data_IF_914698417962
#
_entry.id   IF_914698417962
#
_cell.length_a   1.000
_cell.length_b   1.000
_cell.length_c   1.000
_cell.angle_alpha   90.00
_cell.angle_beta   90.00
_cell.angle_gamma   90.00
#
_symmetry.space_group_name_H-M   'P 1'
#
loop_
_entity.id
_entity.type
_entity.pdbx_description
1 polymer ?
#
# COMPACT_ATOMS: atom_id res chain seq x y z
N UNK A 1 34.88 -103.84 -9.70
CA UNK A 1 35.93 -103.17 -9.36
C UNK A 1 36.64 -101.66 -9.34
N UNK A 2 37.46 -101.61 -8.56
CA UNK A 2 37.82 -100.12 -8.58
C UNK A 2 36.70 -98.61 -8.48
N UNK A 3 36.68 -98.28 -7.31
CA UNK A 3 36.44 -96.87 -6.53
C UNK A 3 37.89 -95.66 -7.36
N UNK A 4 37.16 -94.62 -7.47
CA UNK A 4 37.94 -93.91 -6.63
C UNK A 4 37.25 -92.61 -6.50
N UNK A 5 37.11 -91.70 -5.12
CA UNK A 5 37.57 -90.21 -5.06
C UNK A 5 36.70 -89.53 -5.41
N UNK A 6 35.58 -88.84 -4.46
CA UNK A 6 35.27 -87.57 -4.14
C UNK A 6 36.44 -86.16 -3.57
N UNK A 7 36.79 -85.83 -4.39
CA UNK A 7 37.28 -84.09 -3.36
C UNK A 7 35.96 -83.13 -3.87
N UNK A 8 35.46 -82.94 -2.89
CA UNK A 8 34.45 -81.62 -2.41
C UNK A 8 35.42 -80.42 -2.54
N UNK A 9 34.91 -79.54 -3.67
CA UNK A 9 35.36 -78.04 -3.26
C UNK A 9 34.35 -77.11 -2.56
N UNK A 10 34.37 -76.61 -1.48
CA UNK A 10 33.55 -75.76 -1.15
C UNK A 10 33.59 -74.11 -1.70
N UNK A 11 32.89 -73.88 -2.29
CA UNK A 11 32.45 -72.26 -3.06
C UNK A 11 31.80 -71.65 -2.03
N UNK A 12 33.11 -70.74 -1.49
CA UNK A 12 32.51 -69.46 -0.35
C UNK A 12 31.89 -68.38 -1.15
N UNK A 13 30.63 -68.30 -1.16
CA UNK A 13 29.59 -66.84 -1.79
C UNK A 13 29.87 -66.17 -0.89
N UNK A 14 30.85 -64.93 -1.07
CA UNK A 14 30.31 -64.44 -0.59
C UNK A 14 29.07 -62.88 -0.74
N UNK A 15 28.61 -62.95 0.14
CA UNK A 15 27.19 -61.84 -0.60
C UNK A 15 28.00 -60.41 0.10
N UNK A 16 28.29 -59.73 -0.94
CA UNK A 16 28.71 -58.43 0.03
C UNK A 16 27.54 -57.33 -0.71
N UNK A 17 26.53 -57.22 0.92
CA UNK A 17 25.22 -56.00 0.84
C UNK A 17 26.42 -55.10 0.97
N UNK A 18 25.80 -54.44 -0.41
CA UNK A 18 26.16 -52.80 -0.93
C UNK A 18 25.21 -52.07 -0.15
N UNK A 19 25.42 -51.82 1.14
CA UNK A 19 23.94 -50.71 1.66
C UNK A 19 24.49 -49.34 0.95
N UNK A 20 23.76 -49.24 -0.01
CA UNK A 20 23.40 -48.10 -0.67
C UNK A 20 22.85 -46.91 -0.21
N UNK A 21 23.86 -46.33 0.67
CA UNK A 21 23.51 -45.24 1.53
C UNK A 21 23.23 -44.06 0.36
N UNK A 22 22.25 -43.97 0.21
CA UNK A 22 21.27 -42.61 -0.87
C UNK A 22 21.43 -41.56 0.46
N UNK A 23 22.58 -40.46 0.09
CA UNK A 23 22.40 -39.67 0.28
C UNK A 23 21.07 -38.62 -0.16
N UNK A 24 20.68 -38.66 0.67
CA UNK A 24 19.37 -37.79 0.34
C UNK A 24 20.19 -36.50 0.42
N UNK A 25 20.87 -35.56 -0.71
CA UNK A 25 20.73 -34.36 -0.45
C UNK A 25 19.32 -33.73 -0.99
N UNK A 26 19.01 -33.21 0.34
CA UNK A 26 18.00 -31.90 0.24
C UNK A 26 18.61 -31.10 -0.29
N UNK A 27 17.70 -31.17 -1.47
CA UNK A 27 18.00 -30.15 -2.81
C UNK A 27 17.33 -28.83 -1.91
N UNK A 28 17.81 -28.08 -1.40
CA UNK A 28 18.00 -26.53 -1.06
C UNK A 28 17.62 -26.61 -2.59
N UNK A 29 16.19 -25.75 -2.51
CA UNK A 29 15.20 -24.76 -3.59
C UNK A 29 15.95 -23.49 -3.06
N UNK A 30 16.86 -23.16 -4.07
CA UNK A 30 17.80 -22.06 -3.96
C UNK A 30 16.38 -20.93 -4.64
N UNK A 31 15.92 -20.51 -3.47
CA UNK A 31 14.77 -19.84 -3.95
C UNK A 31 14.94 -18.88 -5.16
N UNK A 32 14.63 -19.04 -6.33
CA UNK A 32 15.02 -18.04 -7.42
C UNK A 32 14.27 -17.29 -7.76
N UNK A 33 14.27 -15.96 -6.07
CA UNK A 33 13.16 -14.94 -6.68
C UNK A 33 13.79 -13.63 -6.31
N UNK A 34 12.86 -12.70 -7.38
CA UNK A 34 13.38 -11.06 -6.58
C UNK A 34 13.21 -10.91 -5.65
N UNK A 35 13.65 -9.96 -4.63
CA UNK A 35 13.22 -9.80 -3.65
C UNK A 35 12.04 -8.29 -3.74
N UNK A 36 11.17 -8.21 -3.51
CA UNK A 36 10.15 -7.44 -3.32
C UNK A 36 10.03 -6.52 -1.96
N UNK A 37 9.75 -5.51 -2.21
CA UNK A 37 9.12 -4.61 -0.70
C UNK A 37 7.96 -4.23 -0.72
N UNK A 38 7.25 -4.20 0.38
CA UNK A 38 5.55 -3.53 0.68
C UNK A 38 5.46 -2.98 1.74
N UNK A 39 5.08 -1.72 2.30
CA UNK A 39 4.30 -1.62 3.56
C UNK A 39 2.98 -2.25 3.50
N UNK A 40 3.02 -2.67 5.02
CA UNK A 40 1.76 -3.59 5.40
C UNK A 40 1.42 -2.74 6.22
N UNK A 41 -0.11 -2.42 6.62
CA UNK A 41 -0.57 -1.76 7.71
C UNK A 41 -1.25 -3.28 8.42
N UNK A 42 -0.99 -2.93 9.70
CA UNK A 42 -1.72 -4.06 10.48
C UNK A 42 -2.87 -3.53 11.73
N UNK A 43 -4.09 -4.39 11.15
CA UNK A 43 -5.14 -4.00 11.83
C UNK A 43 -6.30 -4.49 12.47
N UNK A 44 -6.67 -4.38 13.29
CA UNK A 44 -8.22 -5.82 14.21
C UNK A 44 -8.95 -5.57 13.00
N UNK A 45 -9.46 -6.97 13.22
CA UNK A 45 -11.11 -7.08 12.12
C UNK A 45 -11.70 -6.55 13.40
N UNK A 46 -11.84 -6.74 14.06
CA UNK A 46 -13.27 -6.21 15.44
C UNK A 46 -12.10 -5.74 16.65
N UNK A 47 -13.05 -4.40 17.38
CA UNK A 47 -12.45 -3.65 18.12
C UNK A 47 -10.88 -3.13 17.78
N UNK A 48 -10.53 -2.41 18.76
CA UNK A 48 -8.96 -1.86 19.00
C UNK A 48 -7.66 -2.22 18.98
N UNK A 49 -8.15 -3.57 19.70
CA UNK A 49 -6.61 -4.25 19.69
C UNK A 49 -6.52 -4.64 18.94
N UNK A 50 -4.74 -4.10 17.95
CA UNK A 50 -4.40 -4.99 17.45
C UNK A 50 -3.46 -6.12 17.73
N UNK A 51 -3.54 -7.23 17.43
CA UNK A 51 -2.92 -8.26 17.79
C UNK A 51 -1.53 -7.89 17.24
N UNK A 52 -0.29 -8.39 17.80
CA UNK A 52 0.98 -8.85 17.49
C UNK A 52 1.22 -9.62 16.20
N UNK A 53 1.86 -8.97 15.48
CA UNK A 53 2.54 -10.21 14.03
C UNK A 53 3.87 -10.38 14.30
N UNK A 54 4.37 -11.19 13.78
CA UNK A 54 5.74 -11.64 13.69
C UNK A 54 5.65 -12.64 12.29
N UNK A 55 6.83 -12.38 11.67
CA UNK A 55 7.17 -12.88 10.54
C UNK A 55 6.91 -13.81 9.89
N UNK A 56 7.08 -15.12 11.08
CA UNK A 56 6.57 -15.90 10.70
C UNK A 56 4.95 -16.58 10.64
N UNK A 57 4.33 -15.31 10.96
CA UNK A 57 2.70 -15.15 11.14
C UNK A 57 2.14 -14.91 9.66
N UNK A 58 3.00 -14.03 8.94
CA UNK A 58 2.94 -13.52 7.56
C UNK A 58 2.90 -14.48 6.19
N UNK A 59 1.82 -14.29 5.45
CA UNK A 59 1.52 -15.58 4.50
C UNK A 59 1.39 -14.54 3.55
N UNK A 60 2.72 -14.46 2.34
CA UNK A 60 2.56 -14.11 1.16
C UNK A 60 2.01 -15.09 -0.21
N UNK A 61 1.07 -14.61 -0.79
CA UNK A 61 0.91 -15.79 -1.87
C UNK A 61 0.39 -14.84 -3.21
N UNK A 62 0.97 -15.41 -3.98
CA UNK A 62 1.58 -14.69 -5.49
C UNK A 62 0.78 -15.72 -6.66
N UNK A 63 -0.39 -15.41 -6.74
CA UNK A 63 -1.58 -16.36 -6.87
C UNK A 63 -1.42 -17.04 -6.64
N UNK A 64 -1.75 -18.50 -6.77
CA UNK A 64 -1.55 -19.74 -5.89
C UNK A 64 -0.29 -20.20 -4.95
N UNK A 65 0.60 -19.42 -5.86
CA UNK A 65 1.77 -19.89 -4.80
C UNK A 65 2.62 -19.29 -3.68
N UNK A 66 2.91 -20.03 -2.59
CA UNK A 66 3.32 -19.58 -1.24
C UNK A 66 4.71 -18.59 -1.85
N UNK A 67 4.96 -17.21 -1.59
CA UNK A 67 6.84 -16.44 -1.40
C UNK A 67 7.20 -16.76 -0.45
N UNK A 68 8.17 -16.44 -0.04
CA UNK A 68 9.41 -16.83 0.91
C UNK A 68 9.34 -15.23 1.86
N UNK A 69 8.77 -15.01 2.37
CA UNK A 69 8.74 -13.62 3.40
C UNK A 69 10.57 -14.32 3.82
N UNK A 70 11.38 -13.02 3.79
CA UNK A 70 12.44 -12.78 4.12
C UNK A 70 13.00 -11.96 5.40
N UNK A 71 12.05 -10.63 5.02
CA UNK A 71 11.99 -9.84 6.31
C UNK A 71 10.41 -8.80 6.68
N UNK A 72 10.18 -8.80 7.48
CA UNK A 72 8.86 -8.43 8.62
C UNK A 72 9.74 -7.23 9.61
N UNK A 73 10.33 -6.08 9.24
CA UNK A 73 10.53 -4.77 9.60
C UNK A 73 9.39 -3.33 10.51
N UNK A 74 9.19 -3.26 11.55
CA UNK A 74 8.10 -2.59 11.99
C UNK A 74 8.61 -1.14 11.57
N UNK A 75 7.60 -0.29 10.99
CA UNK A 75 7.83 1.16 10.28
C UNK A 75 7.96 2.17 11.42
N UNK A 76 8.44 1.87 13.26
CA UNK A 76 8.24 2.57 14.10
C UNK A 76 9.85 3.35 14.97
N UNK A 77 9.76 4.60 15.06
CA UNK A 77 10.30 5.46 16.03
C UNK A 77 11.43 6.30 15.14
N UNK A 78 12.35 6.87 15.49
CA UNK A 78 12.42 7.71 14.79
C UNK A 78 13.61 7.88 13.83
N UNK A 79 14.09 6.50 13.82
CA UNK A 79 14.92 6.17 12.13
C UNK A 79 14.35 5.92 10.98
N UNK A 80 12.38 5.64 11.09
CA UNK A 80 11.66 5.62 10.11
C UNK A 80 10.88 6.57 9.84
N UNK A 81 11.56 7.35 8.93
CA UNK A 81 11.22 8.64 8.15
C UNK A 81 9.70 8.52 7.37
N UNK A 82 8.70 8.88 7.78
CA UNK A 82 7.82 9.26 6.56
C UNK A 82 7.68 10.54 6.08
N UNK A 83 7.03 10.59 4.77
CA UNK A 83 6.90 11.45 3.88
C UNK A 83 5.17 11.53 4.04
N UNK A 84 4.10 12.74 4.35
CA UNK A 84 3.16 12.43 4.51
C UNK A 84 2.40 13.85 3.03
N UNK A 85 2.42 13.47 2.95
CA UNK A 85 1.12 15.12 1.54
C UNK A 85 -0.44 14.81 1.87
N UNK A 86 -0.43 16.11 2.61
CA UNK A 86 -2.04 16.64 2.41
C UNK A 86 -2.25 17.34 0.82
N UNK A 87 -3.21 16.29 0.24
CA UNK A 87 -3.74 16.77 -1.07
C UNK A 87 -4.90 17.63 -0.91
N UNK A 88 -5.36 18.29 -1.19
CA UNK A 88 -6.59 19.28 -0.94
C UNK A 88 -7.17 19.30 -2.02
N UNK A 89 -8.53 19.30 -3.07
CA UNK A 89 -8.86 19.34 -3.89
C UNK A 89 -9.46 20.93 -3.81
N UNK A 90 -9.34 21.87 -4.79
CA UNK A 90 -9.15 23.28 -5.08
C UNK A 90 -10.93 23.59 -5.55
N UNK A 91 -11.37 22.40 -6.04
CA UNK A 91 -12.94 22.79 -6.39
C UNK A 91 -13.68 21.88 -5.20
N UNK A 92 -13.22 21.47 -4.08
CA UNK A 92 -13.96 21.32 -2.90
C UNK A 92 -14.96 22.76 -1.94
N UNK A 93 -16.25 22.45 -1.44
CA UNK A 93 -16.67 23.48 -1.15
C UNK A 93 -15.81 23.90 0.07
N UNK A 94 -16.22 25.68 0.22
CA UNK A 94 -15.27 26.39 1.24
C UNK A 94 -15.98 26.01 2.51
N UNK A 95 -17.15 25.29 2.55
CA UNK A 95 -17.31 24.74 4.00
C UNK A 95 -16.06 23.67 4.37
N UNK A 96 -15.51 23.42 4.18
CA UNK A 96 -14.21 22.86 4.42
C UNK A 96 -13.40 23.20 5.57
N UNK A 97 -13.19 24.80 4.98
CA UNK A 97 -12.70 25.58 6.48
C UNK A 97 -12.73 25.51 7.23
N UNK A 98 -13.71 24.87 8.15
CA UNK A 98 -14.67 24.26 9.30
C UNK A 98 -13.49 23.24 9.77
N UNK A 99 -13.35 22.33 8.74
CA UNK A 99 -12.64 21.31 9.08
C UNK A 99 -10.77 21.27 8.91
N UNK A 100 -10.42 22.64 8.53
CA UNK A 100 -8.87 23.19 8.45
C UNK A 100 -7.86 22.63 10.10
N UNK A 101 -9.28 22.84 11.01
CA UNK A 101 -8.45 23.24 11.89
C UNK A 101 -8.29 21.36 12.73
N UNK A 102 -8.79 21.00 11.77
CA UNK A 102 -8.71 19.34 12.29
C UNK A 102 -7.53 18.67 11.86
N UNK A 103 -7.21 19.29 10.64
CA UNK A 103 -6.01 19.01 9.86
C UNK A 103 -4.89 19.98 10.42
N UNK A 104 -5.00 20.81 11.08
CA UNK A 104 -3.88 21.74 11.26
C UNK A 104 -3.30 20.75 12.67
N UNK A 105 -4.38 20.46 13.74
CA UNK A 105 -4.15 19.81 14.66
C UNK A 105 -3.37 17.90 14.28
N UNK A 106 -3.96 17.56 13.56
CA UNK A 106 -3.43 16.29 13.16
C UNK A 106 -1.39 16.55 12.32
N UNK A 107 -1.48 17.70 11.16
CA UNK A 107 0.21 18.04 11.38
C UNK A 107 0.41 17.71 12.31
N UNK A 108 0.54 19.39 13.50
CA UNK A 108 1.08 19.24 14.59
C UNK A 108 1.15 18.31 15.48
N UNK A 109 0.37 16.92 15.90
CA UNK A 109 0.34 15.94 16.34
C UNK A 109 1.74 14.83 16.13
N UNK A 110 2.00 15.76 14.59
CA UNK A 110 2.95 14.19 14.25
C UNK A 110 3.88 13.78 14.91
N UNK A 111 4.68 12.80 14.77
CA UNK A 111 6.45 12.41 15.39
C UNK A 111 6.93 13.43 14.20
N UNK A 112 8.39 13.77 15.27
CA UNK A 112 8.85 14.66 14.22
C UNK A 112 9.60 14.25 13.18
N UNK A 113 9.84 12.77 13.16
CA UNK A 113 10.42 11.79 12.15
C UNK A 113 9.59 12.06 10.93
N UNK A 114 8.27 13.02 11.20
CA UNK A 114 7.40 12.97 9.63
C UNK A 114 7.79 14.16 9.25
N UNK A 115 7.59 13.84 7.83
CA UNK A 115 7.99 15.50 7.14
C UNK A 115 6.57 15.37 6.43
N UNK A 116 6.04 16.48 6.48
CA UNK A 116 4.38 16.67 6.13
C UNK A 116 4.46 17.98 4.77
N UNK A 117 4.12 17.39 3.87
CA UNK A 117 3.96 18.64 2.41
C UNK A 117 2.22 18.74 2.64
N UNK A 118 2.33 20.08 1.73
CA UNK A 118 0.87 20.46 1.85
C UNK A 118 0.56 21.03 0.50
N UNK A 119 -0.24 20.34 -0.66
CA UNK A 119 -0.50 20.42 -2.05
C UNK A 119 -2.14 20.35 -2.19
N UNK A 120 -2.24 21.35 -3.41
CA UNK A 120 -3.83 21.30 -3.87
C UNK A 120 -4.16 20.60 -5.24
N UNK A 121 -5.15 20.07 -5.40
CA UNK A 121 -5.45 19.49 -6.63
C UNK A 121 -6.20 20.96 -7.58
N UNK A 122 -5.80 21.43 -8.59
CA UNK A 122 -5.92 22.29 -9.27
C UNK A 122 -5.87 21.70 -11.08
N UNK A 123 -6.87 21.75 -11.64
CA UNK A 123 -6.73 21.75 -13.55
C UNK A 123 -5.92 20.51 -13.57
N UNK A 124 -5.72 19.32 -12.69
CA UNK A 124 -5.28 18.09 -12.59
C UNK A 124 -4.06 18.42 -12.20
N UNK A 125 -3.25 19.31 -11.88
CA UNK A 125 -1.79 19.31 -11.46
C UNK A 125 -1.89 19.26 -9.87
N UNK A 126 -0.72 19.46 -8.81
CA UNK A 126 -0.64 19.30 -8.01
C UNK A 126 -0.02 20.70 -7.52
N UNK A 127 -0.87 21.82 -6.88
CA UNK A 127 -0.43 22.81 -6.75
C UNK A 127 0.47 22.56 -5.35
N UNK A 128 1.70 22.62 -5.41
CA UNK A 128 2.21 22.38 -4.19
C UNK A 128 2.96 23.43 -2.92
N UNK A 129 2.07 24.09 -2.21
CA UNK A 129 2.47 25.24 -1.76
C UNK A 129 3.47 25.00 -0.34
N UNK A 130 3.56 23.67 -0.16
CA UNK A 130 4.47 23.23 0.65
C UNK A 130 5.46 21.73 0.75
N UNK A 131 6.33 21.93 0.22
CA UNK A 131 7.48 20.13 0.24
C UNK A 131 7.43 19.77 2.10
N UNK A 132 7.84 18.45 1.78
CA UNK A 132 7.39 17.36 3.10
C UNK A 132 8.77 18.25 3.91
N UNK A 133 8.33 19.15 4.80
CA UNK A 133 9.16 19.74 5.97
C UNK A 133 9.04 18.94 7.61
N UNK A 134 9.74 19.15 8.48
CA UNK A 134 9.63 18.53 9.74
C UNK A 134 8.87 19.56 10.85
N UNK A 135 9.62 21.21 10.16
CA UNK A 135 8.83 21.92 10.78
C UNK A 135 6.98 22.02 10.42
N UNK A 136 6.42 21.34 11.48
CA UNK A 136 5.11 20.95 11.01
C UNK A 136 4.33 21.97 11.25
N UNK A 137 4.75 23.40 12.38
CA UNK A 137 4.15 24.97 12.18
C UNK A 137 4.04 25.45 10.48
N UNK A 138 5.28 25.15 9.81
CA UNK A 138 5.55 25.85 8.68
C UNK A 138 4.44 24.97 7.56
N UNK A 139 4.29 23.75 7.50
CA UNK A 139 3.55 22.65 7.43
C UNK A 139 1.82 23.34 7.08
N UNK A 140 1.44 23.32 8.30
CA UNK A 140 0.35 23.81 9.04
C UNK A 140 -0.29 25.55 8.42
N UNK A 141 0.78 26.09 8.11
CA UNK A 141 0.48 27.49 7.64
C UNK A 141 0.26 27.22 6.19
N UNK A 142 0.81 26.64 5.35
CA UNK A 142 0.57 26.25 4.04
C UNK A 142 -1.09 25.92 3.69
N UNK A 143 -1.68 25.06 4.84
CA UNK A 143 -3.19 25.34 4.72
C UNK A 143 -3.88 26.56 4.47
N UNK A 144 -4.54 26.03 3.44
CA UNK A 144 -5.81 27.37 3.10
C UNK A 144 -7.14 26.85 2.94
N UNK A 145 -8.28 27.91 3.02
CA UNK A 145 -8.96 27.49 2.13
C UNK A 145 -9.44 27.38 1.00
N UNK A 146 -9.89 26.33 0.51
CA UNK A 146 -10.19 25.64 -0.60
C UNK A 146 -10.90 27.03 -1.77
N UNK A 147 -10.65 26.97 -3.06
CA UNK A 147 -11.27 28.18 -3.21
C UNK A 147 -12.54 28.18 -4.27
N UNK A 148 -12.78 26.86 -3.90
CA UNK A 148 -14.52 26.76 -4.50
C UNK A 148 -14.86 26.85 -5.92
N UNK A 149 -13.69 26.76 -6.72
CA UNK A 149 -13.72 27.20 -7.90
C UNK A 149 -13.98 25.68 -8.62
N UNK A 150 -15.38 25.66 -9.43
CA UNK A 150 -15.28 24.78 -9.83
C UNK A 150 -14.47 24.66 -11.53
N UNK A 151 -14.15 25.68 -11.94
CA UNK A 151 -13.50 25.68 -13.15
C UNK A 151 -11.65 25.22 -12.83
N UNK A 152 -11.70 25.39 -11.85
CA UNK A 152 -10.49 24.69 -11.27
C UNK A 152 -10.56 23.04 -11.20
N UNK A 153 -11.38 22.33 -11.44
CA UNK A 153 -12.14 21.34 -11.54
C UNK A 153 -11.03 20.13 -12.66
N UNK A 154 -10.21 19.69 -12.68
CA UNK A 154 -9.53 18.72 -13.64
C UNK A 154 -9.83 17.49 -12.77
N UNK A 155 -8.83 16.20 -13.34
CA UNK A 155 -9.20 15.24 -12.59
C UNK A 155 -8.26 15.25 -11.63
N UNK A 156 -8.43 14.68 -10.14
CA UNK A 156 -8.15 14.43 -9.03
C UNK A 156 -6.61 13.61 -8.94
N UNK A 157 -7.35 12.93 -10.41
CA UNK A 157 -6.29 11.87 -10.16
C UNK A 157 -5.00 11.95 -10.85
N UNK A 158 -5.23 12.86 -11.81
CA UNK A 158 -3.74 13.67 -12.75
C UNK A 158 -3.22 14.20 -11.62
N UNK A 159 -3.72 14.93 -10.68
CA UNK A 159 -3.26 15.92 -9.82
C UNK A 159 -2.04 14.57 -8.34
N UNK A 160 -2.82 13.65 -8.34
CA UNK A 160 -1.93 12.30 -7.71
C UNK A 160 -0.72 12.01 -8.55
N UNK A 161 -0.97 11.88 -9.81
CA UNK A 161 0.12 11.40 -11.01
C UNK A 161 1.42 12.37 -11.35
N UNK A 162 0.97 13.46 -10.87
CA UNK A 162 1.66 14.95 -11.31
C UNK A 162 2.73 14.73 -9.45
N UNK A 163 1.80 14.73 -8.67
CA UNK A 163 2.46 15.08 -7.25
C UNK A 163 3.92 13.94 -7.28
N UNK A 164 3.21 12.44 -7.54
CA UNK A 164 4.37 11.15 -7.46
C UNK A 164 5.48 11.75 -8.54
N UNK A 165 5.21 12.24 -9.91
CA UNK A 165 6.41 12.48 -10.40
C UNK A 165 7.49 13.47 -9.88
N UNK A 166 6.73 14.49 -9.64
CA UNK A 166 7.68 15.42 -8.48
C UNK A 166 8.30 15.20 -7.19
N UNK A 167 7.40 14.62 -6.65
CA UNK A 167 8.38 13.80 -5.86
C UNK A 167 9.60 12.66 -5.86
N UNK A 168 10.25 13.17 -4.62
CA UNK A 168 11.39 12.73 -5.01
C UNK A 168 11.59 11.12 -4.36
N UNK A 169 11.95 10.36 -5.28
CA UNK A 169 12.39 9.16 -4.59
C UNK A 169 13.37 8.69 -3.79
N UNK A 170 13.35 7.95 -2.71
CA UNK A 170 14.42 7.81 -1.42
C UNK A 170 13.67 6.99 -0.54
N UNK A 171 14.47 5.99 0.71
CA UNK A 171 14.20 5.25 1.38
C UNK A 171 13.26 5.77 2.83
N UNK A 172 12.06 6.57 2.32
CA UNK A 172 11.11 6.89 3.11
C UNK A 172 9.99 6.44 3.21
N UNK A 173 9.37 6.11 3.92
CA UNK A 173 7.62 5.72 3.42
C UNK A 173 7.05 7.40 2.93
N UNK A 174 6.47 6.86 1.55
CA UNK A 174 5.56 8.15 0.75
C UNK A 174 4.06 7.85 1.11
N UNK A 175 3.87 8.30 1.67
CA UNK A 175 2.01 8.66 1.69
C UNK A 175 1.10 9.85 1.47
N UNK A 176 -0.04 9.57 0.95
CA UNK A 176 -1.06 10.81 0.58
C UNK A 176 -2.42 11.00 1.46
N UNK A 177 -2.39 11.63 1.91
CA UNK A 177 -3.94 12.13 2.92
C UNK A 177 -4.74 12.63 1.96
N UNK A 178 -5.89 12.57 1.10
CA UNK A 178 -6.77 13.31 -0.21
C UNK A 178 -7.69 13.22 0.31
N UNK A 179 -7.79 14.84 0.43
CA UNK A 179 -9.09 15.40 0.65
C UNK A 179 -10.16 15.75 -0.84
N UNK A 180 -10.66 15.28 -0.74
CA UNK A 180 -11.39 15.35 -2.48
C UNK A 180 -13.66 15.10 -2.51
N UNK A 181 -13.85 15.49 -3.43
CA UNK A 181 -15.10 14.59 -4.03
C UNK A 181 -14.87 13.24 -4.88
N UNK A 182 -13.78 13.25 -5.46
CA UNK A 182 -13.65 11.87 -6.14
C UNK A 182 -14.22 12.21 -6.94
N UNK A 183 -14.55 13.04 -7.53
CA UNK A 183 -15.19 13.35 -8.88
C UNK A 183 -14.38 13.71 -10.44
N UNK A 184 -14.13 12.34 -11.03
CA UNK A 184 -13.08 12.64 -12.18
C UNK A 184 -14.35 13.83 -13.24
N UNK A 185 -13.63 15.11 -13.04
CA UNK A 185 -14.63 16.08 -14.77
C UNK A 185 -14.22 16.03 -15.59
N UNK A 186 -12.54 14.96 -16.03
CA UNK A 186 -11.99 14.46 -17.34
C UNK A 186 -12.80 13.04 -17.82
N UNK A 187 -12.43 12.49 -16.90
CA UNK A 187 -12.51 10.82 -17.26
C UNK A 187 -14.43 10.60 -17.11
N UNK A 188 -14.51 11.40 -16.48
CA UNK A 188 -16.28 11.04 -16.37
C UNK A 188 -16.92 9.80 -15.27
N UNK A 189 -18.07 9.52 -15.59
CA UNK A 189 -18.70 8.92 -14.23
C UNK A 189 -19.13 7.71 -14.97
N UNK A 190 -18.51 6.32 -13.80
CA UNK A 190 -19.02 4.90 -14.39
C UNK A 190 -17.87 3.95 -14.03
N UNK A 191 -18.05 2.75 -13.97
CA UNK A 191 -17.61 1.74 -13.30
C UNK A 191 -16.26 1.66 -14.04
N UNK A 192 -15.42 1.87 -14.82
CA UNK A 192 -14.55 1.72 -15.34
C UNK A 192 -13.93 3.24 -16.36
N UNK A 193 -12.78 3.86 -14.97
CA UNK A 193 -12.53 5.28 -15.18
C UNK A 193 -10.59 5.01 -15.37
N UNK A 194 -9.83 5.10 -16.64
CA UNK A 194 -8.28 4.64 -16.98
C UNK A 194 -7.59 5.68 -16.37
N UNK A 195 -8.28 7.31 -16.20
CA UNK A 195 -7.21 7.91 -15.22
C UNK A 195 -6.79 7.64 -13.48
N UNK A 196 -8.26 6.87 -12.65
CA UNK A 196 -8.04 6.36 -11.59
C UNK A 196 -7.24 5.30 -11.81
N UNK A 197 -7.24 4.02 -12.72
CA UNK A 197 -6.31 2.76 -12.78
C UNK A 197 -5.23 3.19 -13.36
N UNK A 198 -4.81 4.47 -13.96
CA UNK A 198 -3.22 5.12 -14.29
C UNK A 198 -2.83 5.71 -13.01
N UNK A 199 -3.93 6.44 -12.05
CA UNK A 199 -3.30 6.95 -10.79
C UNK A 199 -2.67 5.58 -9.53
N UNK A 200 -3.60 4.54 -9.72
CA UNK A 200 -3.15 3.87 -8.59
C UNK A 200 -1.70 2.90 -9.25
N UNK A 201 -1.89 2.85 -10.72
CA UNK A 201 -0.63 2.07 -11.13
C UNK A 201 0.76 3.02 -10.50
N UNK A 202 0.82 4.05 -10.73
CA UNK A 202 1.94 5.09 -10.72
C UNK A 202 1.62 5.43 -8.99
N UNK A 203 1.09 5.05 -8.49
CA UNK A 203 0.85 4.84 -6.73
C UNK A 203 1.98 3.33 -6.43
N UNK A 204 1.05 2.09 -6.69
CA UNK A 204 1.51 1.37 -6.59
C UNK A 204 2.97 0.72 -7.08
N UNK A 205 3.26 1.52 -8.00
CA UNK A 205 5.09 1.24 -8.75
C UNK A 205 5.63 2.39 -7.95
N UNK A 206 5.37 3.48 -7.49
CA UNK A 206 6.25 4.02 -6.73
C UNK A 206 6.22 3.70 -4.57
N UNK A 207 5.55 2.99 -4.44
CA UNK A 207 5.04 2.10 -3.29
C UNK A 207 4.75 3.25 -2.57
N UNK A 208 3.48 4.33 -3.12
CA UNK A 208 2.37 5.38 -2.29
C UNK A 208 1.55 4.97 -1.73
N UNK A 209 1.29 4.65 -0.16
CA UNK A 209 -0.27 4.53 0.09
C UNK A 209 -0.95 5.70 -0.30
N UNK A 210 -2.08 5.59 -0.43
CA UNK A 210 -3.05 7.08 -0.77
C UNK A 210 -4.78 6.37 0.67
N UNK A 211 -4.41 7.72 1.07
CA UNK A 211 -5.85 7.63 2.21
C UNK A 211 -6.68 8.79 1.49
N UNK A 212 -8.01 8.99 1.60
CA UNK A 212 -8.50 9.47 1.38
C UNK A 212 -9.67 10.06 2.08
N UNK A 213 -9.92 11.06 2.12
CA UNK A 213 -11.30 11.75 2.90
C UNK A 213 -12.32 12.22 2.13
N UNK A 214 -13.41 12.11 2.00
CA UNK A 214 -14.67 12.46 1.23
C UNK A 214 -15.17 14.02 1.49
N UNK A 215 -14.99 15.03 0.65
CA UNK A 215 -15.56 16.13 0.93
C UNK A 215 -16.52 17.07 -0.38
N UNK A 216 -17.90 17.02 -0.02
CA UNK A 216 -18.12 17.52 -1.26
C UNK A 216 -17.61 18.45 -2.22
N UNK A 217 -17.85 18.89 -3.23
CA UNK A 217 -17.03 19.60 -4.64
C UNK A 217 -18.52 20.65 -4.53
N UNK A 218 -17.79 21.91 -5.37
CA UNK A 218 -19.03 22.96 -5.85
C UNK A 218 -19.16 22.63 -7.16
N UNK A 219 -20.69 22.88 -7.21
CA UNK A 219 -21.44 23.38 -8.90
C UNK A 219 -22.01 22.07 -8.76
N UNK A 220 -22.62 22.14 -10.14
CA UNK A 220 -24.01 21.45 -9.89
C UNK A 220 -23.24 19.76 -10.08
N UNK A 221 -21.79 19.72 -10.60
CA UNK A 221 -21.00 18.01 -10.51
C UNK A 221 -21.32 17.61 -8.72
N UNK A 222 -21.06 18.56 -7.53
CA UNK A 222 -21.56 18.51 -6.14
C UNK A 222 -22.81 18.20 -5.92
N UNK A 223 -23.74 18.20 -6.87
CA UNK A 223 -24.87 18.00 -6.73
C UNK A 223 -25.64 17.02 -6.98
N UNK A 224 -24.72 16.38 -8.49
CA UNK A 224 -25.40 14.87 -8.82
C UNK A 224 -25.38 13.51 -8.14
N UNK A 225 -26.41 13.35 -7.73
CA UNK A 225 -25.89 11.94 -6.63
C UNK A 225 -24.97 11.07 -7.67
N UNK A 226 -25.04 10.60 -8.61
CA UNK A 226 -24.57 9.83 -9.80
C UNK A 226 -23.28 9.88 -9.84
N UNK A 227 -22.62 11.21 -9.57
CA UNK A 227 -21.54 11.76 -9.89
C UNK A 227 -20.32 11.35 -8.25
N UNK A 228 -21.16 11.82 -7.56
CA UNK A 228 -20.57 11.86 -5.88
C UNK A 228 -20.71 10.40 -5.74
N UNK A 229 -21.61 9.34 -6.08
CA UNK A 229 -21.28 8.00 -5.80
C UNK A 229 -20.43 7.22 -6.25
N UNK A 230 -19.99 7.71 -7.84
CA UNK A 230 -19.13 7.06 -8.79
C UNK A 230 -17.44 8.10 -7.52
N UNK A 231 -17.56 9.28 -7.98
CA UNK A 231 -16.15 9.71 -7.06
C UNK A 231 -16.45 9.31 -5.89
N UNK A 232 -17.15 9.07 -4.74
CA UNK A 232 -16.55 7.93 -3.25
C UNK A 232 -16.45 6.67 -3.92
N UNK A 233 -16.60 6.06 -5.00
CA UNK A 233 -16.37 4.81 -5.27
C UNK A 233 -14.41 4.36 -5.62
N UNK A 234 -14.35 5.57 -6.69
CA UNK A 234 -13.16 5.64 -6.69
C UNK A 234 -12.17 6.07 -6.13
N UNK A 235 -12.49 7.24 -5.01
CA UNK A 235 -11.73 7.21 -3.72
C UNK A 235 -11.42 6.00 -2.63
N UNK A 236 -12.62 4.85 -2.95
CA UNK A 236 -12.33 3.55 -1.90
C UNK A 236 -11.39 3.26 -3.17
N UNK A 237 -11.26 2.59 -4.69
CA UNK A 237 -10.69 1.79 -5.41
C UNK A 237 -9.08 2.64 -4.61
N UNK A 238 -9.37 3.79 -5.09
CA UNK A 238 -7.70 3.55 -5.16
C UNK A 238 -7.10 3.83 -3.89
N UNK A 239 -7.98 4.03 -2.42
CA UNK A 239 -7.47 4.34 -1.21
C UNK A 239 -6.79 2.19 -1.19
N UNK A 240 -8.07 1.24 -1.17
CA UNK A 240 -7.47 0.21 -1.39
C UNK A 240 -6.95 -0.79 -2.01
N UNK A 241 -6.45 -0.22 -3.32
CA UNK A 241 -5.75 -0.90 -4.04
C UNK A 241 -4.20 0.10 -4.26
N UNK A 242 -4.01 0.92 -3.11
CA UNK A 242 -2.85 1.37 -2.76
C UNK A 242 -2.46 0.58 -1.17
N UNK A 243 -3.52 0.22 -0.64
CA UNK A 243 -2.95 -0.25 1.06
C UNK A 243 -3.22 1.13 1.91
N UNK A 244 -4.40 1.87 1.27
CA UNK A 244 -4.81 2.66 2.02
C UNK A 244 -6.19 2.60 2.68
N UNK A 245 -7.08 3.63 3.25
CA UNK A 245 -8.27 3.30 3.64
C UNK A 245 -9.13 5.00 3.34
N UNK A 246 -10.32 4.66 2.93
CA UNK A 246 -11.38 5.74 2.01
C UNK A 246 -12.53 5.99 3.29
N UNK A 247 -12.33 7.12 3.90
CA UNK A 247 -12.78 7.44 4.92
C UNK A 247 -14.20 8.42 4.00
N UNK A 248 -15.43 7.29 3.86
CA UNK A 248 -16.53 8.16 3.13
C UNK A 248 -17.83 8.19 3.93
N UNK A 249 -18.54 9.11 4.24
CA UNK A 249 -19.78 9.67 5.20
C UNK A 249 -20.94 9.99 4.01
N UNK A 250 -21.77 9.47 3.25
CA UNK A 250 -22.78 9.51 2.69
C UNK A 250 -22.47 11.03 2.29
N UNK A 251 -23.55 11.80 1.62
CA UNK A 251 -23.84 13.04 0.79
C UNK A 251 -23.47 14.06 1.51
N UNK A 252 -23.28 14.30 2.82
CA UNK A 252 -23.05 15.24 2.93
C UNK A 252 -21.22 15.80 3.60
N UNK A 253 -20.81 16.37 4.13
CA UNK A 253 -19.26 17.13 4.36
C UNK A 253 -19.66 16.56 5.84
N UNK A 254 -18.20 15.79 6.24
CA UNK A 254 -18.25 15.50 7.79
C UNK A 254 -18.55 16.56 8.19
N UNK A 255 -18.81 16.78 9.77
CA UNK A 255 -18.93 17.63 10.62
C UNK A 255 -17.54 18.15 11.18
N UNK A 256 -16.67 17.04 11.34
CA UNK A 256 -15.28 17.42 11.58
C UNK A 256 -14.72 15.83 10.97
N UNK A 257 -13.19 15.84 10.82
CA UNK A 257 -11.98 15.17 10.39
C UNK A 257 -11.63 14.17 11.33
N UNK A 258 -11.90 15.18 12.92
CA UNK A 258 -10.89 14.33 13.99
C UNK A 258 -11.04 13.01 14.19
N UNK A 259 -12.04 12.36 13.93
CA UNK A 259 -12.21 10.60 13.48
C UNK A 259 -11.38 9.87 12.79
N UNK A 260 -11.41 10.34 11.96
CA UNK A 260 -10.65 9.79 10.59
C UNK A 260 -9.41 10.15 10.42
N UNK A 261 -8.85 11.60 11.23
CA UNK A 261 -7.37 11.66 11.42
C UNK A 261 -6.97 10.90 12.78
N UNK A 262 -7.14 10.36 13.57
CA UNK A 262 -7.03 9.95 14.77
C UNK A 262 -6.95 8.16 14.05
N UNK A 263 -8.15 7.77 13.55
CA UNK A 263 -7.65 6.53 12.79
C UNK A 263 -6.47 6.22 12.25
N UNK A 264 -6.27 7.52 11.24
CA UNK A 264 -5.03 7.64 10.43
C UNK A 264 -3.48 7.59 10.91
N UNK A 265 -4.29 8.07 12.17
CA UNK A 265 -2.86 8.53 12.86
C UNK A 265 -2.46 6.79 13.75
N UNK A 266 -3.28 6.09 13.86
CA UNK A 266 -3.79 4.24 13.91
C UNK A 266 -3.03 4.20 13.44
N UNK A 267 -2.99 3.65 12.27
CA UNK A 267 -2.35 2.97 10.91
C UNK A 267 -1.04 3.47 10.66
N UNK A 268 -0.89 5.02 10.65
CA UNK A 268 0.73 5.27 10.31
C UNK A 268 1.57 4.72 11.23
N UNK A 269 1.09 4.24 12.84
CA UNK A 269 1.75 3.85 13.69
C UNK A 269 1.98 2.00 13.72
N UNK A 270 1.40 1.44 12.88
CA UNK A 270 0.83 -0.03 12.66
C UNK A 270 1.44 -0.62 11.83
N UNK A 271 2.64 -0.22 10.82
CA UNK A 271 2.71 -0.76 9.53
C UNK A 271 4.42 -0.98 9.87
N UNK A 272 4.43 -1.98 8.58
CA UNK A 272 5.70 -2.67 8.70
C UNK A 272 6.23 -2.81 6.88
N UNK A 273 7.15 -2.74 7.10
CA UNK A 273 8.36 -3.04 5.74
C UNK A 273 8.23 -4.75 5.54
N UNK A 274 7.64 -5.26 5.07
CA UNK A 274 7.43 -6.38 4.29
C UNK A 274 8.28 -6.98 3.15
N UNK A 275 9.30 -7.62 2.93
CA UNK A 275 10.54 -8.13 2.35
C UNK A 275 10.24 -9.72 1.90
N UNK A 276 9.52 -9.68 0.72
CA UNK A 276 9.90 -11.20 0.17
C UNK A 276 10.07 -11.65 -1.68
N UNK A 277 10.22 -12.50 -1.49
CA UNK A 277 10.99 -13.24 -2.89
C UNK A 277 9.72 -13.40 -3.71
N UNK A 278 9.45 -12.30 -4.64
CA UNK A 278 8.78 -12.83 -5.82
C UNK A 278 9.14 -13.85 -6.64
N UNK A 279 8.49 -14.54 -7.30
CA UNK A 279 8.70 -14.69 -9.06
C UNK A 279 8.52 -14.22 -10.07
N UNK A 280 9.88 -13.75 -10.49
CA UNK A 280 9.64 -13.69 -11.90
C UNK A 280 8.92 -14.02 -12.71
N UNK A 281 8.40 -12.96 -13.67
CA UNK A 281 7.86 -13.46 -14.80
C UNK A 281 8.89 -12.98 -15.92
N UNK A 282 8.88 -13.56 -17.41
CA UNK A 282 10.02 -13.30 -18.50
C UNK A 282 9.78 -11.71 -18.82
N UNK A 283 8.85 -10.92 -18.03
CA UNK A 283 8.84 -9.29 -18.44
C UNK A 283 8.54 -8.71 -16.57
N UNK A 284 8.90 -8.15 -16.62
CA UNK A 284 8.89 -6.76 -15.36
C UNK A 284 7.27 -6.83 -15.50
N UNK A 285 6.55 -6.44 -14.58
CA UNK A 285 5.29 -6.35 -14.48
C UNK A 285 4.50 -5.93 -13.17
N UNK A 286 3.37 -5.62 -13.06
CA UNK A 286 2.42 -5.69 -11.96
C UNK A 286 2.50 -7.21 -11.78
N UNK A 287 2.23 -7.83 -10.83
CA UNK A 287 1.59 -9.14 -9.97
C UNK A 287 0.55 -9.41 -8.60
N UNK A 288 -0.16 -9.73 -8.68
CA UNK A 288 -1.27 -9.74 -7.60
C UNK A 288 -0.44 -10.69 -6.32
N UNK A 289 -0.74 -9.77 -5.44
CA UNK A 289 0.22 -10.24 -4.35
C UNK A 289 -1.45 -10.23 -3.38
N UNK A 290 -1.22 -11.35 -2.59
CA UNK A 290 -2.32 -11.66 -1.20
C UNK A 290 -1.69 -12.14 0.04
N UNK A 291 -1.97 -11.02 0.79
CA UNK A 291 -1.47 -11.01 2.10
C UNK A 291 -2.33 -12.21 3.39
N UNK A 292 -1.91 -12.75 4.64
CA UNK A 292 -3.11 -13.67 5.08
C UNK A 292 -2.19 -13.92 6.36
N UNK A 293 -3.03 -14.31 7.41
CA UNK A 293 -2.23 -14.53 8.76
C UNK A 293 -3.05 -15.33 9.32
N UNK A 294 -2.78 -15.97 10.25
CA UNK A 294 -3.49 -17.32 11.00
C UNK A 294 -3.59 -16.60 12.50
N UNK A 295 -3.01 -15.36 12.69
CA UNK A 295 -3.11 -14.42 14.65
C UNK A 295 -5.05 -13.92 14.44
N UNK A 296 -5.81 -14.69 15.09
CA UNK A 296 -6.70 -14.11 15.63
C UNK A 296 -7.02 -12.60 15.46
N UNK A 297 -8.11 -12.37 14.73
CA UNK A 297 -8.08 -10.71 14.80
C UNK A 297 -7.82 -10.10 14.34
N UNK A 298 -6.26 -10.89 13.68
CA UNK A 298 -5.53 -9.36 12.61
C UNK A 298 -5.99 -9.26 11.33
N UNK A 299 -5.88 -8.32 10.57
CA UNK A 299 -6.04 -7.93 8.96
C UNK A 299 -4.34 -7.72 8.79
N UNK A 300 -3.96 -7.71 7.88
CA UNK A 300 -3.03 -7.08 6.93
C UNK A 300 -3.42 -6.38 5.66
N UNK A 301 -3.51 -5.57 5.90
CA UNK A 301 -3.78 -4.79 4.60
C UNK A 301 -2.43 -3.85 3.81
N UNK A 302 -2.36 -4.08 2.92
CA UNK A 302 -1.46 -3.90 1.81
C UNK A 302 -1.85 -3.59 0.37
N UNK A 303 -1.05 -3.10 -0.70
CA UNK A 303 -1.71 -2.66 -2.39
C UNK A 303 -1.95 -4.50 -2.60
N UNK A 304 -3.28 -4.58 -3.35
CA UNK A 304 -3.04 -5.59 -3.90
C UNK A 304 -2.29 -6.53 -5.05
N UNK A 305 -1.21 -5.47 -5.70
CA UNK A 305 -0.44 -5.68 -6.82
C UNK A 305 1.43 -5.27 -6.03
N UNK A 306 2.09 -5.54 -6.74
CA UNK A 306 3.55 -5.30 -6.51
C UNK A 306 3.90 -5.27 -7.95
N UNK A 307 5.29 -4.55 -8.68
CA UNK A 307 6.28 -4.51 -9.70
C UNK A 307 6.85 -5.13 -9.47
N UNK A 308 7.00 -6.51 -10.25
CA UNK A 308 7.93 -7.41 -10.12
C UNK A 308 8.91 -7.19 -11.21
N UNK A 309 10.15 -6.94 -11.03
CA UNK A 309 11.18 -6.72 -12.16
C UNK A 309 11.03 -8.08 -13.28
N UNK A 310 11.60 -8.17 -14.28
CA UNK A 310 11.97 -9.42 -15.01
C UNK A 310 12.87 -10.34 -14.50
N UNK A 311 12.89 -11.36 -15.17
CA UNK A 311 14.29 -12.34 -14.43
C UNK A 311 15.27 -11.87 -15.32
N UNK A 312 16.27 -11.35 -14.60
CA UNK A 312 18.00 -11.00 -15.03
C UNK A 312 18.59 -12.29 -15.71
#
# INVERSE_FOLDING_TARGET
MRKPHLIAGALLVATSLATGLWSMVAQQASSTGVPVHMVVTVEARHGSNVPVINREDVMVYQGRDRANVRDWMPLQGEHVGLQLFILIDDAANTSLGSQLEDIRQFINAQPSSTAIGVAYIRNGIADILQNPTNDHAQAAKALRIPLGDAGAAGSPYFSVVDLIKRWPEGPVRREILMVSDGIDRFGGSGPSNPYVDSAIERAQRAEVIIYSIYTPGVGHYGHSFWRINWGQNYLSQISDETGGESYYLGLGAPVSFAPYLDDLTHRLTRQFLLTFLAKPETKAGFQQVKLRTEVPNAELVAADRVYVPAEM
#
